data_IF_555826562030
#
_entry.id   IF_555826562030
#
_cell.length_a   1.000
_cell.length_b   1.000
_cell.length_c   1.000
_cell.angle_alpha   90.00
_cell.angle_beta   90.00
_cell.angle_gamma   90.00
#
_symmetry.space_group_name_H-M   'P 1'
#
loop_
_entity.id
_entity.type
_entity.pdbx_description
1 polymer ?
#
# COMPACT_ATOMS: atom_id res chain seq x y z
N UNK A 1 8.45 12.63 37.01
CA UNK A 1 7.47 13.42 37.08
C UNK A 1 6.13 12.25 37.47
N UNK A 2 5.09 12.47 38.16
CA UNK A 2 4.43 11.61 38.48
C UNK A 2 3.02 11.80 37.73
N UNK A 3 2.94 10.33 37.54
CA UNK A 3 1.14 10.36 36.98
C UNK A 3 0.70 8.76 37.20
N UNK A 4 -0.82 8.61 37.02
CA UNK A 4 -1.10 7.68 37.34
C UNK A 4 -1.39 6.84 36.50
N UNK A 5 -1.31 5.60 37.12
CA UNK A 5 -1.74 4.16 36.51
C UNK A 5 -2.77 3.34 37.02
N UNK A 6 -3.24 3.40 36.11
CA UNK A 6 -4.79 2.08 36.70
C UNK A 6 -4.25 0.63 36.25
N UNK A 7 -4.46 -0.38 37.01
CA UNK A 7 -4.15 -1.90 36.66
C UNK A 7 -5.28 -2.73 36.28
N UNK A 8 -5.04 -3.95 35.89
CA UNK A 8 -6.27 -4.82 35.84
C UNK A 8 -6.95 -5.15 36.65
N UNK A 9 -7.20 -5.03 37.58
CA UNK A 9 -7.88 -4.55 38.67
C UNK A 9 -8.90 -3.76 39.23
N UNK A 10 -9.34 -2.77 38.44
CA UNK A 10 -10.25 -2.13 38.01
C UNK A 10 -11.80 -2.67 37.99
N UNK A 11 -12.40 -2.19 38.53
CA UNK A 11 -13.97 -3.01 38.57
C UNK A 11 -15.20 -1.69 38.00
N UNK A 12 -14.65 -0.72 37.66
CA UNK A 12 -15.34 -0.13 37.72
C UNK A 12 -16.51 0.70 38.06
N UNK A 13 -16.26 0.94 39.47
CA UNK A 13 -16.64 1.23 40.67
C UNK A 13 -17.03 2.91 40.32
N UNK A 14 -16.08 3.68 39.57
CA UNK A 14 -16.90 4.96 38.86
C UNK A 14 -16.15 6.15 40.23
N UNK A 15 -16.03 6.04 41.70
CA UNK A 15 -14.95 6.35 42.45
C UNK A 15 -14.22 7.78 42.66
N UNK A 16 -13.14 7.17 41.52
CA UNK A 16 -12.19 7.88 41.32
C UNK A 16 -11.97 8.83 39.83
N UNK A 17 -13.05 8.48 39.45
CA UNK A 17 -13.79 9.57 37.72
C UNK A 17 -14.37 11.09 38.54
N UNK A 18 -14.33 10.68 39.64
CA UNK A 18 -15.27 11.64 40.01
C UNK A 18 -14.75 13.24 40.03
N UNK A 19 -14.91 14.42 39.12
CA UNK A 19 -14.64 15.97 39.80
C UNK A 19 -12.90 15.85 40.00
N UNK A 20 -12.29 15.06 38.85
CA UNK A 20 -10.99 15.14 39.14
C UNK A 20 -10.26 14.94 37.00
N UNK A 21 -9.29 15.68 36.70
CA UNK A 21 -8.90 16.19 35.75
C UNK A 21 -7.70 14.97 35.41
N UNK A 22 -7.48 13.73 36.19
CA UNK A 22 -6.38 12.70 36.03
C UNK A 22 -6.99 11.74 35.93
N UNK A 23 -8.05 11.15 35.94
CA UNK A 23 -8.90 9.89 35.44
C UNK A 23 -10.31 9.99 34.83
N UNK A 24 -10.21 9.09 33.53
CA UNK A 24 -11.82 9.40 32.80
C UNK A 24 -12.48 7.70 32.78
N UNK A 25 -13.63 7.35 32.36
CA UNK A 25 -13.83 6.49 32.72
C UNK A 25 -13.89 5.74 30.61
N UNK A 26 -13.31 4.60 30.51
CA UNK A 26 -13.22 4.04 29.44
C UNK A 26 -14.62 3.73 28.89
N UNK A 27 -14.60 3.02 27.13
CA UNK A 27 -16.32 2.45 26.99
C UNK A 27 -16.51 1.25 27.63
N UNK A 28 -15.99 0.34 28.26
CA UNK A 28 -16.18 -0.39 28.93
C UNK A 28 -16.41 -0.36 30.89
N UNK A 29 -16.93 0.87 31.59
CA UNK A 29 -16.43 1.19 32.85
C UNK A 29 -15.61 1.44 33.19
N UNK A 30 -14.50 1.03 32.63
CA UNK A 30 -13.07 1.52 33.86
C UNK A 30 -12.98 2.67 33.69
N UNK A 31 -12.06 2.93 35.00
CA UNK A 31 -11.27 4.00 34.72
C UNK A 31 -9.65 3.91 34.38
N UNK A 32 -9.42 5.10 33.55
CA UNK A 32 -8.30 5.12 32.96
C UNK A 32 -7.20 6.86 33.06
N UNK A 33 -6.29 6.46 33.04
CA UNK A 33 -5.38 7.69 32.86
C UNK A 33 -5.98 8.30 31.91
N UNK A 34 -6.08 10.16 31.94
CA UNK A 34 -5.89 11.04 30.88
C UNK A 34 -4.60 10.95 30.36
N UNK A 35 -4.85 10.64 29.05
CA UNK A 35 -3.59 10.52 28.05
C UNK A 35 -2.94 11.96 28.51
N UNK A 36 -1.58 11.57 28.66
CA UNK A 36 -0.94 12.67 28.78
C UNK A 36 -0.92 14.10 30.08
N UNK A 37 -1.11 13.64 30.66
CA UNK A 37 -1.94 14.28 31.95
C UNK A 37 -1.28 13.86 33.16
N UNK A 38 -0.11 15.07 33.87
CA UNK A 38 0.88 15.25 34.55
C UNK A 38 0.57 15.57 36.25
N UNK A 39 0.67 14.61 37.11
CA UNK A 39 0.28 15.72 38.47
C UNK A 39 1.15 16.62 38.77
N UNK A 40 0.43 17.70 39.14
CA UNK A 40 1.33 18.86 39.82
C UNK A 40 1.44 18.54 40.82
N UNK A 41 2.92 19.52 41.20
CA UNK A 41 3.19 19.38 42.54
C UNK A 41 1.99 19.76 44.31
N UNK A 42 1.63 21.08 43.29
CA UNK A 42 0.45 21.31 43.99
C UNK A 42 -0.52 20.34 44.24
N UNK A 43 -0.67 19.47 43.37
CA UNK A 43 -1.83 18.51 43.24
C UNK A 43 -1.34 17.06 43.61
N UNK A 44 -0.59 16.90 44.22
CA UNK A 44 -0.12 15.29 44.70
C UNK A 44 -1.12 14.92 46.09
N UNK A 45 -1.36 16.02 46.65
CA UNK A 45 -2.27 16.00 48.13
C UNK A 45 -3.47 15.23 47.63
N UNK A 46 -4.08 15.82 46.72
CA UNK A 46 -5.53 15.72 46.04
C UNK A 46 -5.38 14.61 45.67
N UNK A 47 -4.58 14.13 44.68
CA UNK A 47 -4.41 13.08 43.85
C UNK A 47 -4.05 11.80 44.59
N UNK A 48 -3.69 11.93 45.79
CA UNK A 48 -3.49 10.59 47.07
C UNK A 48 -4.37 10.10 47.83
N UNK A 49 -5.39 11.05 48.16
CA UNK A 49 -7.19 11.24 48.26
C UNK A 49 -7.86 10.00 47.26
N UNK A 50 -7.60 11.00 45.53
CA UNK A 50 -8.21 9.67 44.76
C UNK A 50 -7.45 8.55 44.40
N UNK A 51 -5.93 8.47 44.78
CA UNK A 51 -5.57 6.80 45.35
C UNK A 51 -6.56 6.17 46.02
N UNK A 52 -6.84 6.79 47.07
CA UNK A 52 -7.71 6.26 48.55
C UNK A 52 -8.89 5.84 48.11
N UNK A 53 -9.65 6.14 47.23
CA UNK A 53 -10.60 6.20 46.96
C UNK A 53 -11.10 5.04 46.22
N UNK A 54 -9.82 4.17 45.73
CA UNK A 54 -10.13 3.01 45.11
C UNK A 54 -10.54 2.23 46.09
N UNK A 55 -11.27 1.23 45.91
CA UNK A 55 -11.58 -0.12 47.37
C UNK A 55 -10.65 -1.15 46.46
N UNK A 56 -10.34 -1.36 45.43
CA UNK A 56 -9.42 -2.58 45.19
C UNK A 56 -8.47 -2.33 44.66
N UNK A 57 -7.63 -0.65 45.32
CA UNK A 57 -6.13 -0.33 45.24
C UNK A 57 -5.62 -0.78 43.85
N UNK A 58 -5.91 -0.32 42.54
CA UNK A 58 -6.08 -0.44 41.27
C UNK A 58 -5.04 0.90 40.95
N UNK A 59 -5.47 1.72 41.21
CA UNK A 59 -4.27 2.97 41.09
C UNK A 59 -3.37 3.12 41.64
N UNK A 60 -2.64 3.86 41.48
CA UNK A 60 -1.05 4.27 41.90
C UNK A 60 -0.38 5.16 41.32
N UNK A 61 0.89 6.08 41.76
CA UNK A 61 1.44 7.15 41.25
C UNK A 61 2.64 6.35 40.53
N UNK A 62 2.87 6.80 39.77
CA UNK A 62 4.19 6.39 38.80
C UNK A 62 4.79 7.24 38.42
N UNK A 63 6.12 7.27 38.47
CA UNK A 63 7.14 8.48 38.36
C UNK A 63 7.77 7.82 36.36
N UNK A 64 6.74 8.43 35.85
CA UNK A 64 6.86 8.51 34.26
C UNK A 64 7.17 9.54 33.40
N UNK A 65 8.44 10.20 34.09
CA UNK A 65 8.92 11.50 32.86
C UNK A 65 10.15 10.46 32.36
N UNK A 66 10.24 11.63 31.06
CA UNK A 66 11.24 11.30 30.21
C UNK A 66 12.72 12.15 31.36
N UNK A 67 12.47 12.78 32.44
CA UNK A 67 13.55 13.67 32.59
C UNK A 67 13.02 13.84 34.85
N UNK A 68 14.20 13.31 35.75
CA UNK A 68 14.00 13.96 36.84
C UNK A 68 14.15 15.48 37.68
N UNK A 69 14.43 16.42 36.64
CA UNK A 69 15.12 17.59 36.20
C UNK A 69 13.86 18.61 36.50
N UNK A 70 14.39 19.88 36.60
CA UNK A 70 13.52 20.80 36.69
C UNK A 70 14.47 21.96 35.13
N UNK A 71 13.74 23.03 35.31
CA UNK A 71 14.08 24.03 34.33
C UNK A 71 15.25 23.66 32.94
N UNK A 72 15.62 24.59 32.72
CA UNK A 72 16.77 24.72 31.65
C UNK A 72 17.53 23.24 30.77
N UNK A 73 17.76 22.42 32.60
CA UNK A 73 18.53 20.95 32.29
C UNK A 73 17.27 19.77 31.73
N UNK A 74 16.03 20.18 32.55
CA UNK A 74 14.94 19.02 32.09
C UNK A 74 14.74 18.86 30.27
N UNK A 75 14.44 20.83 30.31
CA UNK A 75 13.98 20.73 28.33
C UNK A 75 15.54 20.88 27.87
N UNK A 76 16.52 20.57 28.40
CA UNK A 76 17.79 19.51 27.18
C UNK A 76 17.56 18.24 27.05
N UNK A 77 17.26 17.58 28.72
CA UNK A 77 17.13 16.14 27.96
C UNK A 77 15.80 15.45 27.24
N UNK A 78 14.97 16.21 27.54
CA UNK A 78 13.49 16.50 26.72
C UNK A 78 13.39 16.57 25.39
N UNK A 79 14.52 17.61 24.63
CA UNK A 79 15.06 17.57 23.60
C UNK A 79 15.98 16.84 22.65
N UNK A 80 16.66 16.27 23.72
CA UNK A 80 17.55 14.56 23.41
C UNK A 80 16.85 13.65 23.15
N UNK A 81 15.95 13.46 23.98
CA UNK A 81 14.55 12.24 24.11
C UNK A 81 13.64 12.32 22.67
N UNK A 82 13.45 13.59 22.99
CA UNK A 82 12.69 14.01 21.44
C UNK A 82 13.81 13.38 19.99
N UNK A 83 14.73 14.23 19.77
CA UNK A 83 15.51 13.95 18.86
C UNK A 83 15.73 12.36 18.43
N UNK A 84 15.90 11.73 19.70
CA UNK A 84 15.93 10.34 19.21
C UNK A 84 14.60 9.36 18.79
N UNK A 85 14.08 10.12 19.61
CA UNK A 85 12.58 8.82 19.03
C UNK A 85 11.73 9.53 17.79
N UNK A 86 11.80 10.90 17.45
CA UNK A 86 11.58 11.47 16.27
C UNK A 86 12.37 10.83 15.23
N UNK A 87 13.43 10.55 15.14
CA UNK A 87 14.54 9.17 14.39
C UNK A 87 13.91 7.90 14.37
N UNK A 88 13.22 7.75 15.36
CA UNK A 88 12.78 6.21 15.28
C UNK A 88 11.39 5.79 14.34
N UNK A 89 10.33 7.22 14.16
CA UNK A 89 9.35 7.26 13.62
C UNK A 89 9.74 8.08 12.05
N UNK A 90 10.65 8.42 12.13
CA UNK A 90 10.61 8.42 10.04
C UNK A 90 10.78 7.41 9.48
N UNK A 91 10.41 7.24 8.30
CA UNK A 91 10.13 6.47 7.46
C UNK A 91 11.20 5.74 6.76
N UNK A 92 11.30 4.89 6.97
CA UNK A 92 12.69 3.71 6.69
C UNK A 92 12.51 3.47 5.03
N UNK A 93 13.37 3.04 4.61
CA UNK A 93 13.70 2.40 2.65
C UNK A 93 13.39 1.80 2.78
N UNK A 94 12.56 1.21 1.69
CA UNK A 94 11.99 -0.29 1.79
C UNK A 94 12.65 -0.63 0.44
N UNK A 95 11.88 -1.73 0.58
CA UNK A 95 12.99 -2.72 -0.64
C UNK A 95 11.57 -3.49 -1.53
N UNK A 96 12.20 -4.37 -2.25
CA UNK A 96 11.40 -5.22 -3.25
C UNK A 96 10.31 -6.10 -2.73
N UNK A 97 10.88 -6.30 -1.76
CA UNK A 97 9.73 -7.40 -0.78
C UNK A 97 8.48 -6.77 -0.67
N UNK A 98 8.72 -5.54 -0.32
CA UNK A 98 7.50 -4.33 0.63
C UNK A 98 6.54 -3.95 -0.85
N UNK A 99 7.05 -4.31 -1.82
CA UNK A 99 6.42 -3.68 -3.29
C UNK A 99 5.89 -5.59 -4.00
N UNK A 100 5.70 -5.99 -3.83
CA UNK A 100 6.15 -7.57 -4.59
C UNK A 100 4.70 -7.45 -5.48
N UNK A 101 5.23 -7.59 -6.57
CA UNK A 101 4.41 -7.90 -8.28
C UNK A 101 4.18 -8.96 -8.38
N UNK A 102 2.87 -9.08 -8.83
CA UNK A 102 1.86 -10.32 -8.97
C UNK A 102 0.95 -10.33 -10.06
N UNK A 103 1.30 -10.56 -11.06
CA UNK A 103 -0.15 -10.61 -12.36
C UNK A 103 -0.98 -11.85 -11.80
N UNK A 104 -0.86 -13.12 -11.44
CA UNK A 104 -1.50 -13.76 -11.35
C UNK A 104 -2.68 -13.52 -10.27
N UNK A 105 -2.59 -12.50 -9.83
CA UNK A 105 -4.20 -12.10 -9.22
C UNK A 105 -4.76 -11.06 -9.88
N UNK A 106 -4.48 -10.76 -11.29
CA UNK A 106 -5.81 -10.14 -12.15
C UNK A 106 -6.32 -11.25 -12.88
N UNK A 107 -7.45 -10.99 -13.39
CA UNK A 107 -8.73 -11.58 -13.82
C UNK A 107 -8.27 -11.09 -15.18
N UNK A 108 -8.07 -12.16 -16.27
CA UNK A 108 -7.93 -11.88 -17.72
C UNK A 108 -8.61 -12.11 -18.44
N UNK A 109 -9.69 -11.24 -19.84
CA UNK A 109 -10.87 -11.92 -20.21
C UNK A 109 -10.09 -12.84 -21.49
N UNK A 110 -10.50 -13.70 -21.44
CA UNK A 110 -9.99 -14.85 -22.54
C UNK A 110 -10.37 -14.51 -24.02
N UNK A 111 -9.77 -14.35 -25.25
CA UNK A 111 -10.25 -14.42 -26.50
C UNK A 111 -11.12 -15.43 -26.83
N UNK A 112 -12.45 -15.38 -27.39
CA UNK A 112 -13.04 -16.32 -28.16
C UNK A 112 -12.87 -16.09 -29.96
N UNK A 113 -12.98 -17.10 -30.33
CA UNK A 113 -13.34 -16.36 -31.35
C UNK A 113 -14.24 -18.06 -32.24
N UNK A 114 -15.88 -18.20 -33.44
CA UNK A 114 -16.41 -18.89 -33.77
C UNK A 114 -15.24 -19.34 -35.02
N UNK A 115 -15.27 -19.97 -35.86
CA UNK A 115 -15.03 -20.15 -37.07
C UNK A 115 -15.98 -20.74 -38.21
N UNK A 116 -16.04 -19.95 -39.17
CA UNK A 116 -16.59 -21.11 -40.42
C UNK A 116 -16.67 -22.67 -40.44
N UNK A 117 -18.30 -23.51 -40.92
CA UNK A 117 -17.67 -24.26 -40.32
C UNK A 117 -17.02 -25.19 -41.54
N UNK A 118 -16.24 -25.11 -42.50
CA UNK A 118 -15.61 -25.76 -43.29
C UNK A 118 -14.70 -25.08 -43.97
N UNK A 119 -13.53 -25.34 -44.08
CA UNK A 119 -12.49 -24.34 -44.95
C UNK A 119 -12.23 -25.91 -46.32
N UNK A 120 -11.45 -25.21 -47.24
CA UNK A 120 -11.66 -25.94 -48.65
C UNK A 120 -9.99 -26.89 -48.63
N UNK A 121 -9.30 -26.36 -47.95
CA UNK A 121 -8.04 -26.86 -47.36
C UNK A 121 -7.28 -27.14 -46.16
N UNK A 122 -6.66 -27.84 -45.73
CA UNK A 122 -5.88 -27.73 -44.54
C UNK A 122 -5.07 -25.81 -44.50
N UNK A 123 -4.14 -25.87 -45.50
CA UNK A 123 -3.39 -24.38 -45.63
C UNK A 123 -4.58 -23.29 -45.39
N UNK A 124 -5.94 -23.59 -46.36
CA UNK A 124 -6.70 -22.27 -45.91
C UNK A 124 -7.21 -22.06 -44.16
N UNK A 125 -7.52 -23.37 -43.45
CA UNK A 125 -7.79 -23.50 -42.37
C UNK A 125 -6.67 -23.11 -41.41
N UNK A 126 -5.67 -23.32 -41.51
CA UNK A 126 -4.42 -22.87 -40.79
C UNK A 126 -4.25 -21.55 -40.74
N UNK A 127 -4.08 -21.16 -42.39
CA UNK A 127 -4.19 -19.40 -42.59
C UNK A 127 -5.04 -18.29 -41.68
N UNK A 128 -6.34 -19.02 -41.52
CA UNK A 128 -7.43 -18.28 -40.79
C UNK A 128 -7.41 -18.50 -39.80
N UNK A 129 -6.96 -19.60 -38.73
CA UNK A 129 -6.45 -19.76 -37.56
C UNK A 129 -5.72 -18.56 -37.49
N UNK A 130 -4.32 -18.48 -38.35
CA UNK A 130 -3.17 -17.71 -37.80
C UNK A 130 -3.78 -16.08 -38.23
N UNK A 131 -4.36 -15.63 -38.90
CA UNK A 131 -4.86 -14.87 -38.78
C UNK A 131 -5.83 -13.79 -38.02
N UNK A 132 -6.42 -14.88 -37.53
CA UNK A 132 -7.48 -14.74 -36.36
C UNK A 132 -6.56 -14.54 -34.84
N UNK A 133 -6.03 -15.46 -35.01
CA UNK A 133 -5.16 -15.32 -33.28
C UNK A 133 -4.40 -14.02 -33.58
N UNK A 134 -3.58 -13.79 -34.24
CA UNK A 134 -3.13 -12.46 -34.72
C UNK A 134 -3.88 -11.40 -34.22
N UNK A 135 -5.07 -11.37 -35.09
CA UNK A 135 -6.20 -10.22 -34.62
C UNK A 135 -6.48 -10.21 -33.38
N UNK A 136 -6.35 -11.00 -33.21
CA UNK A 136 -7.41 -10.84 -31.42
C UNK A 136 -6.89 -11.46 -30.11
N UNK A 137 -5.28 -11.54 -30.22
CA UNK A 137 -4.51 -11.59 -29.03
C UNK A 137 -3.10 -10.96 -28.98
N UNK A 138 -2.91 -11.07 -30.59
CA UNK A 138 -1.67 -9.91 -30.49
C UNK A 138 -1.54 -8.77 -30.74
N UNK A 139 -3.46 -8.11 -31.32
CA UNK A 139 -3.54 -6.78 -31.61
C UNK A 139 -3.39 -5.74 -30.57
N UNK A 140 -3.07 -4.58 -30.64
CA UNK A 140 -2.56 -3.27 -29.51
C UNK A 140 -4.17 -3.37 -28.94
N UNK A 141 -5.62 -3.55 -29.29
CA UNK A 141 -6.30 -3.14 -28.85
C UNK A 141 -6.67 -4.55 -27.58
N UNK A 142 -5.80 -5.44 -27.62
CA UNK A 142 -6.06 -6.60 -26.67
C UNK A 142 -4.87 -6.28 -25.51
N UNK A 143 -3.67 -6.64 -26.22
CA UNK A 143 -2.91 -6.68 -25.07
C UNK A 143 -2.44 -5.41 -24.05
N UNK A 144 -2.49 -3.95 -24.88
CA UNK A 144 -2.34 -2.99 -23.81
C UNK A 144 -3.42 -2.94 -23.04
N UNK A 145 -4.68 -2.82 -23.22
CA UNK A 145 -5.25 -3.07 -22.19
C UNK A 145 -5.19 -4.10 -20.99
N UNK A 146 -5.13 -5.22 -21.12
CA UNK A 146 -4.61 -6.00 -20.62
C UNK A 146 -3.05 -5.68 -19.52
N UNK A 147 -2.22 -5.64 -20.47
CA UNK A 147 -1.13 -5.66 -19.33
C UNK A 147 -1.49 -3.79 -18.48
N UNK A 148 -2.37 -2.97 -18.70
CA UNK A 148 -2.60 -1.77 -18.38
C UNK A 148 -3.53 -2.14 -17.29
N UNK A 149 -4.58 -3.57 -17.20
CA UNK A 149 -5.09 -3.74 -16.51
C UNK A 149 -4.32 -4.74 -15.12
N UNK A 150 -3.13 -5.12 -15.51
CA UNK A 150 -2.54 -5.85 -14.19
C UNK A 150 -1.63 -4.47 -13.49
N UNK A 151 -1.45 -3.85 -14.31
CA UNK A 151 -0.68 -2.78 -13.63
C UNK A 151 -1.73 -1.84 -12.69
N UNK A 152 -3.08 -1.42 -12.75
CA UNK A 152 -3.80 -1.02 -12.42
C UNK A 152 -3.74 -2.00 -10.62
N UNK A 153 -4.22 -3.00 -10.99
CA UNK A 153 -4.24 -4.12 -10.03
C UNK A 153 -3.56 -3.74 -9.06
N UNK A 154 -1.95 -3.93 -9.17
CA UNK A 154 -0.83 -3.77 -9.04
C UNK A 154 -0.32 -2.18 -7.79
N UNK A 155 -1.19 -1.28 -8.71
CA UNK A 155 -0.68 -0.04 -7.96
C UNK A 155 -1.97 0.20 -6.98
N UNK A 156 -2.68 -0.14 -7.33
CA UNK A 156 -4.12 0.07 -6.40
C UNK A 156 -3.52 -1.18 -4.49
N UNK A 157 -3.44 -2.36 -5.03
CA UNK A 157 -3.40 -3.38 -4.30
C UNK A 157 -2.21 -2.94 -3.07
N UNK A 158 -1.05 -2.10 -4.16
CA UNK A 158 0.64 -2.33 -3.26
C UNK A 158 0.76 -1.16 -3.00
N UNK A 159 1.21 -0.28 -4.10
CA UNK A 159 1.46 0.91 -4.40
C UNK A 159 0.53 2.40 -4.03
N UNK A 160 -0.73 2.71 -3.96
CA UNK A 160 -1.50 3.30 -3.45
C UNK A 160 -1.19 3.92 -2.12
N UNK A 161 -0.67 3.16 -0.88
CA UNK A 161 -0.67 3.68 0.27
C UNK A 161 0.89 4.28 0.54
N UNK A 162 1.66 4.43 -0.67
CA UNK A 162 3.07 4.82 -0.56
C UNK A 162 2.41 6.28 -1.03
N UNK A 163 1.49 7.08 -2.31
CA UNK A 163 1.68 8.60 -2.60
C UNK A 163 0.02 9.12 -2.27
N UNK A 164 -0.17 8.06 -1.18
CA UNK A 164 -1.90 8.36 -0.92
C UNK A 164 -1.73 9.34 0.32
N UNK A 165 -1.82 10.77 0.28
CA UNK A 165 -1.37 11.91 1.17
C UNK A 165 -2.55 12.49 2.02
N UNK A 166 -4.01 11.74 1.79
CA UNK A 166 -5.14 12.28 2.16
C UNK A 166 -5.92 11.29 2.94
N UNK A 167 -5.77 9.80 3.39
CA UNK A 167 -6.13 8.86 3.69
C UNK A 167 -5.47 8.12 4.45
N UNK A 168 -6.52 7.71 5.97
CA UNK A 168 -5.39 7.35 6.86
C UNK A 168 -5.01 5.49 6.25
N UNK A 169 -4.95 5.03 5.19
CA UNK A 169 -4.45 4.67 4.85
C UNK A 169 -3.12 4.70 4.32
N UNK A 170 -2.29 5.87 3.67
CA UNK A 170 -1.00 6.36 3.72
C UNK A 170 -0.73 6.16 4.54
N UNK A 171 1.01 5.96 4.29
CA UNK A 171 1.79 5.78 5.10
C UNK A 171 2.52 6.85 5.68
N UNK A 172 2.62 8.14 5.03
CA UNK A 172 3.21 9.55 5.36
C UNK A 172 1.43 10.06 6.09
N UNK A 173 0.87 10.26 6.04
CA UNK A 173 -0.32 10.83 6.50
C UNK A 173 -0.45 9.55 8.00
N UNK A 174 0.00 7.98 8.14
CA UNK A 174 -0.38 7.59 9.80
C UNK A 174 1.10 8.17 10.41
N UNK A 175 1.88 8.54 9.31
CA UNK A 175 3.74 8.70 10.32
C UNK A 175 3.25 10.51 10.97
N UNK A 176 2.49 10.73 9.92
CA UNK A 176 2.17 12.10 10.99
C UNK A 176 1.69 12.48 12.38
N UNK A 177 0.62 11.42 12.10
CA UNK A 177 -0.30 11.05 13.02
C UNK A 177 0.53 10.81 14.54
N UNK A 178 1.60 9.85 13.99
CA UNK A 178 2.65 9.48 15.22
C UNK A 178 3.27 10.34 16.09
N UNK A 179 3.54 11.08 15.00
CA UNK A 179 4.30 12.46 15.35
C UNK A 179 3.67 13.43 15.82
N UNK A 180 2.64 14.03 15.85
CA UNK A 180 1.41 14.56 16.31
C UNK A 180 1.54 13.92 17.75
N UNK A 181 1.03 12.88 18.09
CA UNK A 181 0.63 11.82 19.33
C UNK A 181 2.01 12.49 19.96
N UNK A 182 3.84 11.90 19.51
CA UNK A 182 4.17 11.92 20.23
C UNK A 182 4.62 13.39 20.93
N UNK A 183 4.42 14.55 19.59
CA UNK A 183 4.62 15.96 20.00
C UNK A 183 4.02 16.56 21.20
N UNK A 184 2.45 15.84 21.27
CA UNK A 184 1.78 16.37 22.14
C UNK A 184 1.99 15.87 23.67
N UNK A 185 2.81 14.38 23.62
CA UNK A 185 3.95 14.25 24.99
C UNK A 185 4.43 15.48 25.15
N UNK A 186 5.53 15.71 24.46
CA UNK A 186 6.59 16.54 24.99
C UNK A 186 5.97 17.79 25.17
N UNK A 187 4.99 18.33 24.55
CA UNK A 187 3.96 19.51 24.96
C UNK A 187 3.93 19.60 26.65
N UNK A 188 3.02 18.50 26.61
CA UNK A 188 2.84 18.60 28.33
C UNK A 188 4.04 18.11 28.84
N UNK A 189 4.72 17.35 28.87
CA UNK A 189 6.06 17.60 29.63
C UNK A 189 7.00 18.92 29.77
N UNK A 190 6.93 19.63 28.70
CA UNK A 190 7.38 20.94 28.67
C UNK A 190 6.71 21.83 29.82
N UNK A 191 5.24 21.77 29.47
CA UNK A 191 4.52 22.71 30.69
C UNK A 191 4.54 21.95 31.87
N UNK A 192 4.94 20.99 32.39
CA UNK A 192 5.11 20.47 33.59
C UNK A 192 6.21 20.73 34.03
N UNK A 193 7.46 20.76 33.68
CA UNK A 193 8.70 20.87 33.82
C UNK A 193 9.56 22.69 33.82
N UNK A 194 8.58 23.43 33.40
CA UNK A 194 8.49 24.76 32.63
C UNK A 194 7.71 26.05 32.87
N UNK A 195 6.34 25.55 33.37
CA UNK A 195 5.62 26.09 33.45
C UNK A 195 4.78 26.98 32.55
N UNK A 196 5.68 26.74 31.34
CA UNK A 196 4.54 27.72 30.38
C UNK A 196 4.39 26.90 29.35
N UNK A 197 2.93 27.38 29.05
CA UNK A 197 2.32 26.76 27.97
C UNK A 197 2.60 27.01 26.52
N UNK A 198 3.14 25.93 25.82
CA UNK A 198 3.18 26.37 24.47
C UNK A 198 2.32 26.47 23.55
N UNK A 199 2.52 27.30 22.35
CA UNK A 199 1.28 27.30 21.15
C UNK A 199 0.25 25.86 21.03
N UNK A 200 -0.90 26.06 21.14
CA UNK A 200 -2.02 24.84 20.79
C UNK A 200 -1.65 24.21 19.51
N UNK A 201 -0.84 24.91 18.36
CA UNK A 201 -0.84 24.37 17.20
C UNK A 201 0.77 23.69 17.22
N UNK A 202 1.43 23.78 18.17
CA UNK A 202 3.14 23.41 19.02
C UNK A 202 3.07 22.02 18.15
N UNK A 203 2.30 21.05 18.44
CA UNK A 203 2.10 19.31 17.96
C UNK A 203 1.83 19.06 16.65
N UNK A 204 1.76 19.99 15.75
CA UNK A 204 0.95 19.33 14.91
C UNK A 204 2.58 19.11 13.46
N UNK A 205 1.77 18.40 13.10
CA UNK A 205 3.03 17.71 12.22
C UNK A 205 2.30 17.58 10.74
N UNK A 206 2.89 17.74 9.66
CA UNK A 206 2.34 18.17 8.25
C UNK A 206 3.44 18.19 7.23
N UNK A 207 4.62 16.71 7.63
CA UNK A 207 4.99 17.17 6.42
C UNK A 207 4.85 16.08 5.55
N UNK A 208 4.82 16.96 4.12
CA UNK A 208 4.79 16.12 2.94
C UNK A 208 5.62 16.16 1.63
N UNK A 209 5.77 15.36 1.23
CA UNK A 209 6.72 15.31 -0.54
C UNK A 209 6.28 16.73 -0.94
N UNK A 210 7.07 17.04 -1.98
CA UNK A 210 7.15 17.99 -3.31
C UNK A 210 5.97 16.92 -4.04
N UNK A 211 4.61 17.60 -4.30
CA UNK A 211 3.83 17.62 -5.27
C UNK A 211 3.66 17.87 -6.78
N UNK A 212 3.79 19.16 -6.18
CA UNK A 212 3.94 20.04 -7.76
C UNK A 212 5.10 20.11 -8.64
N UNK A 213 4.84 19.03 -9.82
CA UNK A 213 6.11 19.40 -11.22
C UNK A 213 6.88 17.99 -10.39
N UNK A 214 6.55 17.57 -9.60
CA UNK A 214 7.44 16.23 -8.81
C UNK A 214 7.14 14.74 -9.50
N UNK A 215 8.59 14.57 -10.48
CA UNK A 215 8.51 13.26 -11.67
C UNK A 215 8.24 11.86 -10.83
N UNK A 216 8.79 12.20 -9.45
CA UNK A 216 8.18 10.35 -8.78
C UNK A 216 6.61 10.40 -8.24
N UNK A 217 6.21 11.44 -7.66
CA UNK A 217 4.78 11.56 -7.24
C UNK A 217 4.20 10.98 -8.22
N UNK A 218 3.92 12.22 -10.05
CA UNK A 218 3.65 12.23 -10.72
C UNK A 218 3.23 10.32 -11.92
N UNK A 219 4.34 9.67 -11.59
CA UNK A 219 4.88 8.48 -11.93
C UNK A 219 4.33 7.50 -11.08
N UNK A 220 3.96 7.66 -9.63
CA UNK A 220 3.89 6.46 -8.79
C UNK A 220 1.83 6.74 -9.18
N UNK A 221 1.66 7.41 -9.20
CA UNK A 221 -0.05 7.88 -9.51
C UNK A 221 -0.50 7.45 -10.71
N UNK A 222 0.55 7.35 -11.61
CA UNK A 222 0.40 6.97 -13.06
C UNK A 222 0.73 5.46 -13.23
N UNK A 223 1.42 4.77 -12.40
CA UNK A 223 2.27 3.50 -12.74
C UNK A 223 2.12 2.96 -14.04
N UNK A 224 0.33 2.74 -14.35
CA UNK A 224 -0.26 2.00 -14.37
C UNK A 224 0.45 2.33 -16.27
N UNK A 225 0.87 3.21 -16.57
CA UNK A 225 1.23 3.96 -18.10
C UNK A 225 2.43 3.28 -18.02
N UNK A 226 3.37 3.04 -16.88
CA UNK A 226 4.54 1.93 -17.54
C UNK A 226 4.48 0.86 -17.71
N UNK A 227 3.11 0.17 -18.24
CA UNK A 227 2.78 -1.22 -18.07
C UNK A 227 3.51 -1.29 -19.90
N UNK A 228 3.86 -0.26 -20.79
CA UNK A 228 4.77 -0.56 -21.23
C UNK A 228 6.19 -0.57 -21.76
N UNK A 229 6.82 -0.08 -20.78
CA UNK A 229 7.93 0.34 -20.52
C UNK A 229 9.08 -1.02 -20.16
N UNK A 230 8.17 -2.15 -19.56
CA UNK A 230 8.70 -3.01 -19.36
C UNK A 230 9.54 -4.14 -20.12
N UNK A 231 8.99 -3.96 -21.71
CA UNK A 231 9.24 -4.71 -22.97
C UNK A 231 8.81 -6.06 -22.28
N UNK A 232 7.50 -6.39 -22.04
CA UNK A 232 6.59 -7.57 -21.57
C UNK A 232 6.43 -8.27 -23.30
N UNK A 233 5.82 -7.38 -23.66
CA UNK A 233 5.33 -7.84 -25.28
C UNK A 233 6.59 -8.27 -26.33
N UNK A 234 7.66 -7.75 -26.11
CA UNK A 234 8.53 -7.96 -26.88
C UNK A 234 9.24 -8.87 -26.54
N UNK A 235 9.58 -9.32 -24.82
CA UNK A 235 10.11 -11.09 -24.27
C UNK A 235 8.93 -12.29 -24.95
N UNK A 236 7.67 -11.36 -24.83
CA UNK A 236 6.80 -12.41 -25.12
C UNK A 236 6.98 -13.01 -27.18
N UNK A 237 7.35 -12.06 -27.65
CA UNK A 237 7.35 -12.38 -28.67
C UNK A 237 8.24 -12.67 -29.51
N UNK A 238 9.96 -12.83 -28.41
CA UNK A 238 10.60 -13.62 -29.05
C UNK A 238 10.53 -14.87 -28.73
N UNK A 239 9.96 -15.24 -27.66
CA UNK A 239 10.08 -16.72 -27.48
C UNK A 239 9.28 -17.51 -28.02
N UNK A 240 8.01 -16.99 -28.62
CA UNK A 240 6.58 -17.61 -28.74
C UNK A 240 6.04 -16.80 -29.89
N UNK A 241 6.53 -17.46 -31.12
CA UNK A 241 5.91 -17.20 -32.42
C UNK A 241 4.13 -17.00 -32.67
N UNK A 242 3.21 -16.40 -33.19
CA UNK A 242 2.13 -16.41 -33.49
C UNK A 242 1.57 -18.11 -34.02
N UNK A 243 2.68 -18.68 -34.76
CA UNK A 243 2.61 -20.16 -35.24
C UNK A 243 2.69 -20.95 -34.15
N UNK A 244 3.09 -20.86 -33.50
CA UNK A 244 3.22 -21.95 -32.41
C UNK A 244 1.77 -21.97 -31.38
N UNK A 245 1.24 -20.91 -31.31
CA UNK A 245 -0.27 -21.22 -30.64
C UNK A 245 -1.11 -21.86 -31.37
N UNK A 246 -0.85 -21.78 -33.11
CA UNK A 246 -2.21 -22.45 -33.82
C UNK A 246 -1.59 -24.13 -33.60
N UNK A 247 -0.81 -24.44 -33.33
CA UNK A 247 -0.02 -26.11 -33.06
C UNK A 247 -1.37 -26.40 -31.61
N UNK A 248 -1.84 -25.42 -30.75
CA UNK A 248 -2.82 -25.53 -29.55
C UNK A 248 -4.23 -25.83 -30.47
N UNK A 249 -4.42 -25.16 -31.76
CA UNK A 249 -5.90 -25.55 -32.12
C UNK A 249 -6.08 -26.84 -32.73
N UNK A 250 -7.04 -27.42 -32.79
CA UNK A 250 -7.20 -28.42 -33.75
C UNK A 250 -7.90 -28.61 -35.01
N UNK A 251 -7.14 -28.93 -36.46
CA UNK A 251 -7.49 -28.72 -37.47
C UNK A 251 -7.81 -30.25 -38.30
N UNK A 252 -8.30 -30.37 -38.03
CA UNK A 252 -9.48 -31.74 -38.67
C UNK A 252 -9.72 -32.05 -40.01
N UNK A 253 -9.58 -32.72 -40.61
CA UNK A 253 -10.49 -33.09 -42.28
C UNK A 253 -11.65 -34.06 -41.74
N UNK A 254 -12.44 -33.85 -42.68
CA UNK A 254 -13.60 -34.39 -42.35
C UNK A 254 -14.10 -34.36 -44.20
N UNK A 255 -14.88 -35.80 -44.32
CA UNK A 255 -15.21 -35.81 -45.83
C UNK A 255 -17.31 -34.90 -46.07
N UNK A 256 -17.33 -34.71 -46.99
CA UNK A 256 -18.29 -34.04 -46.99
C UNK A 256 -19.02 -34.00 -48.74
N UNK A 257 -19.98 -35.02 -48.54
CA UNK A 257 -20.90 -35.67 -49.79
C UNK A 257 -21.10 -34.43 -50.66
N UNK A 258 -20.90 -34.95 -51.88
CA UNK A 258 -21.06 -33.67 -53.12
C UNK A 258 -21.60 -33.78 -53.71
N UNK A 259 -22.66 -34.65 -53.86
CA UNK A 259 -23.22 -35.06 -55.33
C UNK A 259 -22.61 -36.45 -55.35
N UNK A 260 -23.66 -37.21 -56.78
CA UNK A 260 -23.25 -38.06 -57.74
C UNK A 260 -21.91 -38.03 -58.67
N UNK A 261 -21.41 -38.86 -59.06
CA UNK A 261 -20.65 -38.71 -60.56
C UNK A 261 -21.76 -39.14 -61.76
N UNK A 262 -21.11 -38.78 -62.67
CA UNK A 262 -22.07 -39.27 -63.94
C UNK A 262 -22.20 -40.39 -64.20
N UNK A 263 -21.53 -41.15 -63.32
CA UNK A 263 -22.05 -42.66 -63.41
C UNK A 263 -22.38 -43.32 -62.28
N UNK A 264 -23.28 -42.42 -61.38
CA UNK A 264 -23.87 -42.98 -60.29
C UNK A 264 -23.34 -43.13 -58.94
N UNK A 265 -21.71 -43.36 -58.41
CA UNK A 265 -21.25 -43.54 -57.57
C UNK A 265 -21.21 -41.81 -56.73
N UNK A 266 -21.26 -42.00 -55.59
CA UNK A 266 -21.19 -40.77 -54.60
C UNK A 266 -19.65 -40.44 -54.65
N UNK A 267 -19.39 -39.11 -54.63
CA UNK A 267 -18.96 -38.19 -54.71
C UNK A 267 -18.64 -37.06 -53.36
N UNK A 268 -17.48 -37.09 -52.63
CA UNK A 268 -17.06 -36.69 -51.57
C UNK A 268 -15.86 -35.62 -52.14
N UNK A 269 -15.83 -34.72 -50.70
CA UNK A 269 -14.48 -34.00 -51.04
C UNK A 269 -14.06 -33.59 -49.13
N UNK A 270 -12.72 -33.21 -49.44
CA UNK A 270 -12.44 -33.40 -48.37
C UNK A 270 -12.42 -31.56 -47.53
N UNK A 271 -12.88 -31.93 -46.53
CA UNK A 271 -13.25 -30.38 -45.88
C UNK A 271 -12.36 -29.94 -44.78
N UNK A 272 -11.80 -28.90 -44.06
CA UNK A 272 -11.25 -28.47 -42.92
C UNK A 272 -11.82 -27.98 -42.11
N UNK A 273 -12.14 -28.30 -40.68
CA UNK A 273 -12.26 -27.62 -39.82
C UNK A 273 -11.40 -26.74 -38.91
N UNK A 274 -12.16 -26.28 -37.67
CA UNK A 274 -10.95 -25.54 -36.55
C UNK A 274 -11.65 -25.28 -35.17
N UNK A 275 -11.20 -26.05 -34.64
CA UNK A 275 -11.53 -26.08 -33.06
C UNK A 275 -10.98 -25.46 -32.36
N UNK A 276 -10.75 -25.16 -31.12
CA UNK A 276 -9.83 -24.87 -29.57
C UNK A 276 -9.47 -23.83 -29.61
N UNK A 277 -9.88 -22.77 -30.20
CA UNK A 277 -9.45 -21.40 -30.52
C UNK A 277 -9.21 -20.72 -29.22
N UNK A 278 -10.05 -21.06 -27.97
CA UNK A 278 -9.93 -20.94 -26.80
C UNK A 278 -8.90 -21.53 -26.00
N UNK A 279 -8.91 -22.29 -26.00
CA UNK A 279 -7.30 -23.49 -25.63
C UNK A 279 -6.01 -22.03 -25.54
N UNK A 280 -5.87 -22.16 -27.19
CA UNK A 280 -4.51 -21.43 -27.19
C UNK A 280 -4.43 -19.77 -27.28
N UNK A 281 -5.57 -19.09 -27.24
CA UNK A 281 -5.78 -18.33 -26.09
C UNK A 281 -5.43 -17.92 -24.99
N UNK A 282 -5.97 -19.00 -24.10
CA UNK A 282 -5.64 -19.32 -22.50
C UNK A 282 -4.00 -19.67 -22.35
N UNK A 283 -3.35 -20.36 -23.10
CA UNK A 283 -2.39 -20.15 -23.20
C UNK A 283 -1.45 -18.99 -23.47
N UNK A 284 -1.79 -17.93 -24.67
CA UNK A 284 -1.51 -16.96 -24.41
C UNK A 284 -1.14 -16.00 -23.44
N UNK A 285 -2.65 -15.93 -23.30
CA UNK A 285 -3.08 -15.40 -21.71
C UNK A 285 -1.64 -15.74 -20.52
N UNK A 286 -2.13 -16.95 -20.32
CA UNK A 286 -0.55 -17.29 -19.09
C UNK A 286 0.99 -17.02 -19.69
N UNK A 287 1.22 -17.41 -20.69
CA UNK A 287 2.33 -16.94 -21.20
C UNK A 287 2.52 -15.48 -21.01
N UNK A 288 1.60 -14.31 -21.48
CA UNK A 288 1.34 -13.15 -20.93
C UNK A 288 1.26 -12.70 -19.71
N UNK A 289 1.00 -13.43 -18.69
CA UNK A 289 1.33 -13.29 -17.45
C UNK A 289 2.80 -13.77 -16.66
N UNK A 290 2.59 -14.57 -17.31
CA UNK A 290 4.59 -15.23 -17.50
C UNK A 290 5.34 -14.10 -17.77
N UNK A 291 5.26 -13.71 -18.73
CA UNK A 291 6.39 -12.85 -18.60
C UNK A 291 6.25 -11.49 -18.05
N UNK A 292 4.85 -10.66 -18.10
CA UNK A 292 5.07 -10.09 -16.93
C UNK A 292 5.79 -9.99 -15.86
N UNK A 293 5.33 -11.55 -14.95
CA UNK A 293 6.07 -11.92 -13.83
C UNK A 293 8.19 -12.37 -13.73
N UNK A 294 8.02 -12.05 -15.30
CA UNK A 294 9.27 -12.72 -15.52
C UNK A 294 10.34 -11.51 -15.53
N UNK A 295 9.70 -9.76 -15.66
CA UNK A 295 9.71 -8.62 -15.21
C UNK A 295 9.49 -8.18 -14.01
N UNK A 296 9.19 -8.71 -13.15
CA UNK A 296 9.03 -8.56 -11.46
C UNK A 296 10.41 -7.76 -11.32
N UNK A 297 11.09 -8.02 -11.49
CA UNK A 297 12.68 -7.40 -10.64
C UNK A 297 12.64 -5.72 -11.46
N UNK A 298 12.55 -5.36 -12.73
CA UNK A 298 12.79 -4.36 -13.28
C UNK A 298 11.37 -3.31 -12.78
N UNK A 299 9.79 -3.89 -12.51
CA UNK A 299 8.80 -3.10 -12.00
C UNK A 299 8.84 -2.85 -10.63
N UNK A 300 9.09 -3.91 -9.92
CA UNK A 300 9.60 -3.57 -8.41
C UNK A 300 10.65 -2.56 -7.98
N UNK A 301 11.81 -2.89 -9.16
CA UNK A 301 13.08 -1.60 -8.33
C UNK A 301 12.69 -0.59 -9.03
N UNK A 302 11.98 -0.25 -10.08
CA UNK A 302 11.23 1.34 -10.74
C UNK A 302 10.49 1.60 -9.29
N UNK A 303 9.63 1.17 -8.72
CA UNK A 303 8.12 1.35 -7.54
C UNK A 303 9.65 1.24 -6.56
N UNK A 304 10.27 0.86 -5.79
CA UNK A 304 11.43 1.15 -4.99
C UNK A 304 12.12 2.34 -5.15
N UNK A 305 12.46 2.70 -5.95
CA UNK A 305 13.16 4.28 -6.45
C UNK A 305 12.64 4.65 -5.91
N UNK A 306 10.90 5.06 -6.53
CA UNK A 306 10.26 5.83 -6.27
C UNK A 306 9.95 6.30 -5.31
N UNK A 307 9.87 5.56 -4.64
CA UNK A 307 9.09 5.43 -3.06
C UNK A 307 10.45 5.65 -1.75
N UNK A 308 11.61 4.95 -1.99
CA UNK A 308 12.25 5.92 -1.41
C UNK A 308 12.64 6.73 -1.72
N UNK A 309 12.74 8.00 -3.22
CA UNK A 309 12.75 9.30 -3.50
C UNK A 309 12.04 10.51 -2.68
N UNK A 310 10.63 9.35 -2.44
CA UNK A 310 9.44 10.60 -2.01
C UNK A 310 9.63 10.54 -0.67
N UNK A 311 9.74 9.05 0.27
CA UNK A 311 10.21 9.20 1.59
C UNK A 311 11.29 9.61 1.99
N UNK A 312 12.78 10.32 1.52
CA UNK A 312 13.82 10.88 1.26
C UNK A 312 13.21 12.13 1.44
N UNK A 313 12.58 12.80 0.65
CA UNK A 313 11.88 14.20 0.15
C UNK A 313 10.86 14.67 2.02
N UNK A 314 10.21 13.77 1.97
CA UNK A 314 9.38 13.53 3.11
C UNK A 314 10.19 13.66 4.55
N UNK A 315 11.07 12.93 4.80
CA UNK A 315 11.77 13.05 5.64
C UNK A 315 12.34 14.14 6.16
N UNK A 316 13.44 14.69 4.73
CA UNK A 316 13.98 15.87 4.48
C UNK A 316 12.85 17.14 5.53
N UNK A 317 11.78 17.38 4.81
CA UNK A 317 10.57 18.15 5.67
C UNK A 317 10.45 17.60 7.08
N UNK A 318 10.37 16.95 7.20
CA UNK A 318 9.48 16.22 8.57
C UNK A 318 11.10 16.72 9.36
N UNK A 319 12.21 17.09 8.98
CA UNK A 319 13.46 17.44 9.89
C UNK A 319 13.28 18.77 10.00
N UNK A 320 13.14 19.13 9.16
CA UNK A 320 12.66 21.42 9.39
C UNK A 320 11.84 20.98 10.29
N UNK A 321 10.72 20.53 10.46
CA UNK A 321 9.69 20.53 11.50
C UNK A 321 10.34 20.43 12.55
N UNK A 322 11.24 18.85 13.05
CA UNK A 322 11.68 18.90 14.13
C UNK A 322 12.36 20.30 14.48
N UNK A 323 13.58 20.29 13.44
CA UNK A 323 14.63 21.50 14.30
C UNK A 323 13.85 23.04 14.37
N UNK A 324 12.58 23.52 13.71
CA UNK A 324 11.96 24.30 14.15
C UNK A 324 11.18 24.26 15.69
N UNK A 325 10.87 22.78 15.82
CA UNK A 325 10.33 22.63 17.57
C UNK A 325 11.33 22.59 18.10
N UNK A 326 12.47 21.80 18.14
CA UNK A 326 13.97 21.88 19.10
C UNK A 326 14.06 23.53 19.14
N UNK A 327 14.25 24.23 18.47
CA UNK A 327 14.41 25.63 18.46
C UNK A 327 13.61 26.48 19.51
N UNK A 328 12.04 26.01 19.44
CA UNK A 328 11.26 26.52 20.02
C UNK A 328 11.71 26.73 21.48
N UNK A 329 11.60 24.90 21.72
CA UNK A 329 12.03 24.70 23.39
C UNK A 329 13.19 24.95 23.76
N UNK A 330 14.53 25.53 22.85
CA UNK A 330 15.75 26.01 23.35
C UNK A 330 15.79 27.31 24.16
N UNK A 331 14.86 27.63 23.33
CA UNK A 331 14.41 29.67 23.90
C UNK A 331 13.61 29.36 25.09
N UNK A 332 12.78 28.39 25.55
CA UNK A 332 12.19 28.63 26.82
C UNK A 332 13.26 28.74 28.36
#
# INVERSE_FOLDING_TARGET
MKMLEVSNKCDGCGLCTVSNQYLMENEDGNAIPVEGVYIKENDIDAVLEIVKLCPNGAISIVDKGNTNKTGKEAITDLVQSMKKKCEAIKLKEIGRKDVKFDANKCNIDIPWHYFPDTYSSYGKAKSAAQSVFQKKCYCTGFYRPTMRKIFVEYKVDVLEKYYDLESEKGVMVKTNKEMEKFLKSISTEVEAVSGKKLPDNWSNCNAKPITDECYEWDTLRKYEEKSGHFGIISELEKSNSCSSYIDWMEIDEEEEWVGTTRFGNDKYKSVWRISDFDEAAKEYVKDLIFYANYQDDRIEELAVRLVNSMFKEYNDNLDKIIKEKVENLMKL
#
